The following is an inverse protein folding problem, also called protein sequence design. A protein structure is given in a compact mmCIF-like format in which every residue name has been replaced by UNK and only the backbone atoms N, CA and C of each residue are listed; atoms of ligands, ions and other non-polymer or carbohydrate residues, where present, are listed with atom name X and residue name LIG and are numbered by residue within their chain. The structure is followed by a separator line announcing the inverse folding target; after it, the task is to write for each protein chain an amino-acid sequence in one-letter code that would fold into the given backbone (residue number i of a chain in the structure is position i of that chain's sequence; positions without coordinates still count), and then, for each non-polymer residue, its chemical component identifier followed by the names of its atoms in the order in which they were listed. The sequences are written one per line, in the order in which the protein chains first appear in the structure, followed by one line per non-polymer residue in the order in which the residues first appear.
data_IF_057101714015
#
_entry.id   IF_057101714015
#
_cell.length_a   1.000
_cell.length_b   1.000
_cell.length_c   1.000
_cell.angle_alpha   90.00
_cell.angle_beta   90.00
_cell.angle_gamma   90.00
#
_symmetry.space_group_name_H-M   'P 1'
#
loop_
_entity.id
_entity.type
_entity.pdbx_description
1 polymer ?
#
# COMPACT_ATOMS: atom_id res chain seq x y z
N UNK A 1 -6.41 -0.93 19.57
CA UNK A 1 -5.02 -0.88 19.12
C UNK A 1 -5.15 0.87 18.62
N UNK A 2 -4.86 1.54 20.07
CA UNK A 2 -5.04 3.05 20.32
C UNK A 2 -4.05 3.52 19.79
N UNK A 3 -3.91 4.69 18.73
CA UNK A 3 -2.68 5.32 18.45
C UNK A 3 -2.17 5.91 20.04
N UNK A 4 -1.20 5.21 20.39
CA UNK A 4 -0.47 6.71 21.42
C UNK A 4 0.43 7.08 21.04
N UNK A 5 1.04 7.48 22.39
CA UNK A 5 2.19 9.01 21.94
C UNK A 5 3.45 8.41 21.44
N UNK A 6 3.05 7.44 20.88
CA UNK A 6 4.56 6.95 20.50
C UNK A 6 4.68 6.72 18.85
N UNK A 7 5.65 6.52 18.69
CA UNK A 7 6.37 6.99 17.31
C UNK A 7 6.01 6.07 15.77
N UNK A 8 5.03 6.49 14.94
CA UNK A 8 4.12 5.92 14.00
C UNK A 8 5.14 4.82 13.13
N UNK A 9 5.10 3.31 13.10
CA UNK A 9 5.77 2.93 12.58
C UNK A 9 4.77 2.20 11.48
N UNK A 10 4.78 2.45 9.97
CA UNK A 10 4.16 2.20 8.77
C UNK A 10 4.20 0.86 8.96
N UNK A 11 5.60 0.15 8.64
CA UNK A 11 5.94 -1.21 8.04
C UNK A 11 5.48 -1.75 9.24
N UNK A 12 5.20 -1.91 10.62
CA UNK A 12 4.81 -2.75 11.30
C UNK A 12 3.03 -2.87 10.74
N UNK A 13 2.68 -1.43 10.60
CA UNK A 13 0.95 -1.43 10.75
C UNK A 13 0.62 -2.32 9.26
N UNK A 14 1.66 -2.09 7.90
CA UNK A 14 1.22 -2.66 6.56
C UNK A 14 1.18 -4.32 6.75
N UNK A 15 2.24 -4.99 7.96
CA UNK A 15 2.27 -5.79 8.55
C UNK A 15 1.03 -7.02 8.93
N UNK A 16 0.55 -6.04 9.86
CA UNK A 16 -0.65 -6.49 10.60
C UNK A 16 -1.86 -6.31 9.69
N UNK A 17 -1.65 -5.42 8.67
CA UNK A 17 -2.99 -5.25 7.42
C UNK A 17 -2.83 -6.75 7.15
N UNK A 18 -1.77 -7.33 6.47
CA UNK A 18 -1.37 -8.11 5.89
C UNK A 18 -1.98 -9.66 6.37
N UNK A 19 -1.57 -9.90 7.63
CA UNK A 19 -2.25 -10.60 8.43
C UNK A 19 -3.75 -10.92 8.72
N UNK A 20 -4.50 -9.34 9.05
CA UNK A 20 -6.00 -9.47 9.65
C UNK A 20 -6.26 -9.59 8.03
N UNK A 21 -6.07 -8.97 6.75
CA UNK A 21 -6.13 -9.50 5.72
C UNK A 21 -6.30 -10.56 5.27
N UNK A 22 -5.40 -11.47 5.17
CA UNK A 22 -5.36 -12.63 5.05
C UNK A 22 -6.09 -13.63 5.38
N UNK A 23 -6.50 -13.47 6.79
CA UNK A 23 -7.81 -14.30 8.04
C UNK A 23 -8.93 -13.99 7.25
N UNK A 24 -9.30 -12.52 6.65
CA UNK A 24 -10.66 -12.58 6.42
C UNK A 24 -10.67 -12.77 4.90
N UNK A 25 -9.97 -13.07 3.87
CA UNK A 25 -10.12 -12.98 2.52
C UNK A 25 -9.14 -13.92 1.76
N UNK A 26 -9.28 -15.21 1.17
CA UNK A 26 -8.50 -15.51 -0.04
C UNK A 26 -7.97 -14.94 -1.03
N UNK A 27 -7.54 -13.66 -0.39
CA UNK A 27 -6.85 -12.39 -1.07
C UNK A 27 -5.54 -13.31 -2.04
N UNK A 28 -5.24 -13.25 -3.33
CA UNK A 28 -3.98 -13.81 -3.60
C UNK A 28 -3.39 -12.27 -3.73
N UNK A 29 -3.69 -11.35 -3.80
CA UNK A 29 -2.64 -9.88 -3.67
C UNK A 29 -2.98 -9.05 -2.79
N UNK A 30 -1.83 -8.35 -2.61
CA UNK A 30 -1.93 -7.76 -1.58
C UNK A 30 -1.30 -6.01 -1.87
N UNK A 31 -2.05 -5.24 -1.73
CA UNK A 31 -1.58 -3.91 -2.26
C UNK A 31 -1.10 -3.02 -0.52
N UNK A 32 0.29 -2.50 -0.82
CA UNK A 32 0.31 -1.33 0.45
C UNK A 32 0.10 -0.24 -0.96
N UNK A 33 -0.71 0.77 -0.29
CA UNK A 33 -0.89 1.72 -0.39
C UNK A 33 -0.88 2.87 0.53
N UNK A 34 -0.79 4.91 0.44
CA UNK A 34 -0.71 5.51 1.23
C UNK A 34 -2.04 6.10 0.99
N UNK A 35 -2.45 6.50 2.25
CA UNK A 35 -3.93 7.09 2.02
C UNK A 35 -4.14 8.65 1.41
N UNK A 36 -2.95 9.05 0.93
CA UNK A 36 -2.48 10.49 0.57
C UNK A 36 -2.48 10.58 -0.72
N UNK A 37 -1.63 9.15 -1.45
CA UNK A 37 -1.81 8.97 -2.90
C UNK A 37 -2.57 8.56 -3.56
N UNK A 38 -2.83 9.22 -5.16
CA UNK A 38 -4.07 8.63 -5.60
C UNK A 38 -4.03 8.26 -7.05
N UNK A 39 -4.03 7.08 -7.70
CA UNK A 39 -3.56 7.41 -9.59
C UNK A 39 -4.07 7.94 -10.24
N UNK A 40 -3.47 8.34 -11.35
CA UNK A 40 -3.87 10.18 -12.06
C UNK A 40 -4.37 8.70 -13.39
N UNK A 41 -3.85 7.85 -13.44
CA UNK A 41 -4.09 7.01 -14.78
C UNK A 41 -4.51 5.89 -14.67
N UNK A 42 -6.10 5.73 -14.95
CA UNK A 42 -6.31 4.02 -14.88
C UNK A 42 -5.99 2.87 -15.29
N UNK A 43 -4.80 3.13 -16.31
CA UNK A 43 -3.57 2.36 -16.88
C UNK A 43 -2.91 1.73 -16.03
N UNK A 44 -2.82 2.57 -14.50
CA UNK A 44 -1.69 1.80 -13.10
C UNK A 44 -2.50 1.15 -12.86
N UNK A 45 -3.14 0.11 -13.21
CA UNK A 45 -3.29 -1.18 -12.76
C UNK A 45 -3.45 -1.88 -10.96
N UNK A 46 -4.35 -1.64 -10.33
CA UNK A 46 -3.36 -2.42 -8.77
C UNK A 46 -4.34 -4.17 -8.83
N UNK A 47 -3.21 -4.21 -9.10
CA UNK A 47 -3.03 -5.83 -9.34
C UNK A 47 -1.55 -6.46 -8.77
N UNK A 48 -1.19 -8.03 -8.67
CA UNK A 48 0.02 -7.96 -8.75
C UNK A 48 0.70 -9.22 -9.93
N UNK A 49 1.32 -8.81 -10.79
CA UNK A 49 2.21 -9.30 -11.76
C UNK A 49 3.33 -10.10 -11.15
N UNK A 50 3.88 -10.89 -11.82
CA UNK A 50 5.05 -12.57 -10.94
C UNK A 50 5.66 -11.73 -10.25
N UNK A 51 6.07 -10.82 -10.79
CA UNK A 51 7.97 -10.13 -9.59
C UNK A 51 6.55 -8.68 -9.01
N UNK A 52 7.33 -8.71 -7.64
CA UNK A 52 7.01 -7.25 -7.15
C UNK A 52 7.21 -5.87 -7.77
N UNK A 53 5.48 -5.65 -7.84
CA UNK A 53 5.47 -3.82 -8.50
C UNK A 53 5.40 -2.53 -7.45
N UNK A 54 5.98 -1.75 -8.15
CA UNK A 54 6.10 -0.43 -7.91
C UNK A 54 4.74 0.37 -8.74
N UNK A 55 3.62 1.02 -7.49
CA UNK A 55 2.70 1.59 -8.46
C UNK A 55 2.88 3.10 -8.29
N UNK A 56 3.36 3.63 -7.61
CA UNK A 56 3.53 5.29 -7.15
C UNK A 56 4.77 5.64 -7.87
N UNK A 57 4.95 5.32 -8.94
CA UNK A 57 6.56 5.34 -10.44
C UNK A 57 6.68 6.95 -10.07
N UNK A 58 5.49 7.74 -9.96
CA UNK A 58 5.45 9.30 -10.66
C UNK A 58 4.86 10.09 -9.71
N UNK A 59 4.91 10.83 -8.34
CA UNK A 59 4.09 11.66 -7.87
C UNK A 59 4.63 12.97 -8.03
N UNK A 60 3.46 13.60 -7.90
CA UNK A 60 3.21 15.29 -8.40
C UNK A 60 4.23 15.93 -7.67
N UNK A 61 4.00 15.83 -5.88
CA UNK A 61 4.98 16.21 -5.02
C UNK A 61 6.62 15.81 -5.31
N UNK A 62 6.69 14.68 -6.09
CA UNK A 62 8.49 14.90 -6.21
C UNK A 62 8.23 15.24 -7.96
N UNK A 63 7.45 16.03 -8.34
CA UNK A 63 7.75 16.28 -9.85
C UNK A 63 7.80 15.37 -11.09
N UNK A 64 7.21 14.15 -10.64
CA UNK A 64 7.17 13.04 -11.44
C UNK A 64 8.35 12.22 -11.90
N UNK A 65 9.23 12.32 -10.91
CA UNK A 65 10.80 11.60 -10.99
C UNK A 65 11.25 10.48 -10.07
#
# INVERSE_FOLDING_TARGET
MCAGNVTFNKGSIMNAGFMEAWQRSDANCFVFHDVDLLPEDDRNMYSCPPQPRHLSVGVDTLGYK
#
